data_IF_577277105744
#
_entry.id   IF_577277105744
#
_cell.length_a   1.000
_cell.length_b   1.000
_cell.length_c   1.000
_cell.angle_alpha   90.00
_cell.angle_beta   90.00
_cell.angle_gamma   90.00
#
_symmetry.space_group_name_H-M   'P 1'
#
loop_
_entity.id
_entity.type
_entity.pdbx_description
1 polymer ?
#
# COMPACT_ATOMS: atom_id res chain seq x y z
N UNK A 1 9.13 -12.07 -2.20
CA UNK A 1 9.33 -10.33 -1.48
C UNK A 1 8.76 -10.10 -3.01
N UNK A 2 8.25 -8.77 -2.95
CA UNK A 2 7.03 -7.86 -3.72
C UNK A 2 6.78 -6.27 -3.42
N UNK A 3 7.07 -5.23 -4.23
CA UNK A 3 6.31 -4.17 -3.44
C UNK A 3 5.17 -3.66 -4.71
N UNK A 4 4.44 -2.96 -4.36
CA UNK A 4 4.11 -1.67 -5.58
C UNK A 4 3.54 -0.30 -4.74
N UNK A 5 3.83 0.28 -5.67
CA UNK A 5 3.89 1.85 -5.22
C UNK A 5 3.46 2.72 -5.93
N UNK A 6 3.02 3.64 -4.89
CA UNK A 6 2.21 4.98 -6.17
C UNK A 6 3.13 6.22 -4.97
N UNK A 7 3.71 7.28 -5.98
CA UNK A 7 4.81 8.31 -5.57
C UNK A 7 3.65 9.58 -6.35
N UNK A 8 4.02 10.60 -6.04
CA UNK A 8 3.32 11.77 -6.04
C UNK A 8 4.49 12.93 -6.42
N UNK A 9 4.57 13.76 -7.38
CA UNK A 9 5.57 15.30 -6.75
C UNK A 9 5.22 16.26 -5.95
N UNK A 10 3.90 15.79 -5.43
CA UNK A 10 3.16 16.58 -4.22
C UNK A 10 4.33 16.02 -2.79
N UNK A 11 4.74 15.01 -2.64
CA UNK A 11 5.62 14.44 -1.74
C UNK A 11 4.15 13.44 -1.15
N UNK A 12 3.21 13.14 -1.65
CA UNK A 12 2.03 11.59 -1.27
C UNK A 12 2.94 9.89 -2.19
N UNK A 13 3.16 9.28 -0.56
CA UNK A 13 4.15 8.03 -0.81
C UNK A 13 2.78 6.75 -0.73
N UNK A 14 2.34 6.04 -1.60
CA UNK A 14 1.61 4.96 -0.62
C UNK A 14 1.97 3.24 -1.27
N UNK A 15 1.90 2.49 -0.63
CA UNK A 15 1.95 1.16 -1.44
C UNK A 15 2.00 -0.26 -0.69
N UNK A 16 1.62 -1.09 -0.89
CA UNK A 16 1.56 -2.66 -0.21
C UNK A 16 3.21 -3.33 -0.62
N UNK A 17 3.59 -3.93 0.42
CA UNK A 17 4.75 -4.45 0.49
C UNK A 17 4.40 -6.02 1.26
N UNK A 18 5.02 -6.75 0.60
CA UNK A 18 4.92 -8.40 1.02
C UNK A 18 6.51 -8.56 1.29
N UNK A 19 6.83 -8.03 3.02
CA UNK A 19 8.15 -8.05 3.52
C UNK A 19 7.66 -8.14 5.08
N UNK A 20 9.04 -8.68 5.65
CA UNK A 20 8.97 -8.85 7.13
C UNK A 20 8.55 -6.95 7.87
N UNK A 21 8.39 -6.63 8.75
CA UNK A 21 7.86 -5.04 9.48
C UNK A 21 8.11 -5.22 10.54
N UNK A 22 9.05 -4.16 11.09
CA UNK A 22 8.90 -4.54 12.74
C UNK A 22 7.18 -3.75 13.32
N UNK A 23 6.54 -3.22 12.49
CA UNK A 23 5.27 -2.38 12.73
C UNK A 23 3.90 -2.96 12.47
N UNK A 24 4.14 -4.15 12.09
CA UNK A 24 2.80 -4.95 11.78
C UNK A 24 3.20 -6.90 11.96
N UNK A 25 1.91 -7.24 12.77
CA UNK A 25 2.50 -8.63 12.77
C UNK A 25 1.56 -9.41 11.37
N UNK A 26 2.85 -9.33 10.64
CA UNK A 26 2.58 -10.56 9.51
C UNK A 26 3.69 -10.02 8.32
N UNK A 27 4.17 -10.23 7.11
CA UNK A 27 4.65 -9.89 6.04
C UNK A 27 3.80 -8.60 4.79
N UNK A 28 2.15 -9.01 5.07
CA UNK A 28 1.59 -8.41 3.63
C UNK A 28 1.30 -6.60 4.51
N UNK A 29 1.98 -5.92 4.58
CA UNK A 29 1.10 -4.84 4.52
C UNK A 29 0.95 -3.32 3.63
N UNK A 30 0.01 -2.28 3.95
CA UNK A 30 0.12 -1.25 3.17
C UNK A 30 1.16 -0.30 4.33
N UNK A 31 1.56 0.49 3.47
CA UNK A 31 2.25 1.97 3.94
C UNK A 31 2.13 2.65 3.17
N UNK A 32 1.46 4.17 4.05
CA UNK A 32 1.59 5.40 3.29
C UNK A 32 2.81 6.56 4.31
N UNK A 33 2.61 7.75 3.58
CA UNK A 33 3.25 8.69 3.91
C UNK A 33 2.65 10.02 3.43
N UNK A 34 1.69 10.64 3.99
CA UNK A 34 0.92 11.99 3.68
C UNK A 34 1.67 13.09 2.79
N UNK A 35 2.81 13.47 3.50
CA UNK A 35 3.97 14.29 2.97
C UNK A 35 5.40 13.95 3.37
N UNK A 36 5.78 15.23 2.75
CA UNK A 36 7.27 14.57 2.72
C UNK A 36 8.06 14.56 4.16
N UNK A 37 7.48 15.47 5.19
CA UNK A 37 8.11 15.82 6.83
C UNK A 37 7.42 15.13 7.05
N UNK A 38 6.33 13.95 6.61
CA UNK A 38 5.90 12.62 7.93
C UNK A 38 6.53 11.38 7.74
N UNK A 39 6.27 10.64 9.01
CA UNK A 39 6.88 9.40 8.88
C UNK A 39 5.24 8.47 8.12
N UNK A 40 5.85 7.21 7.69
CA UNK A 40 4.87 6.42 7.43
C UNK A 40 4.46 5.78 8.14
N UNK A 41 3.49 5.52 7.89
CA UNK A 41 2.10 4.73 8.68
C UNK A 41 1.87 3.27 7.89
N UNK A 42 1.64 2.42 8.47
CA UNK A 42 2.10 1.33 8.49
C UNK A 42 0.66 0.76 8.96
N UNK A 43 -0.14 -0.31 8.23
CA UNK A 43 -1.78 -0.92 8.35
C UNK A 43 -1.24 -2.24 8.20
N UNK A 44 -1.45 -3.02 8.43
CA UNK A 44 -1.96 -4.74 8.03
C UNK A 44 -3.07 -4.78 7.02
N UNK A 45 -2.40 -5.85 6.32
CA UNK A 45 -3.31 -5.95 4.92
C UNK A 45 -3.29 -7.62 4.87
N UNK A 46 -4.31 -7.88 3.72
CA UNK A 46 -4.34 -9.22 3.18
C UNK A 46 -4.75 -9.12 1.44
N UNK A 47 -4.32 -10.12 0.88
CA UNK A 47 -4.69 -10.47 -0.38
C UNK A 47 -5.92 -11.83 -0.53
N UNK A 48 -6.44 -11.64 -1.03
CA UNK A 48 -7.67 -12.97 -0.98
C UNK A 48 -7.47 -13.95 -2.28
N UNK A 49 -6.63 -13.07 -3.11
CA UNK A 49 -5.98 -13.84 -4.77
C UNK A 49 -5.52 -15.11 -4.58
N UNK A 50 -5.92 -16.65 -5.22
CA UNK A 50 -5.05 -17.62 -5.19
C UNK A 50 -3.93 -17.82 -6.17
N UNK A 51 -3.79 -16.97 -7.12
CA UNK A 51 -2.75 -16.74 -8.28
C UNK A 51 -2.14 -15.57 -8.66
N UNK A 52 -0.95 -15.62 -8.55
CA UNK A 52 -0.14 -14.36 -8.98
C UNK A 52 -1.11 -13.36 -9.65
N UNK A 53 -1.72 -13.74 -11.01
CA UNK A 53 -2.26 -12.43 -11.93
C UNK A 53 -3.86 -12.27 -10.98
N UNK A 54 -4.47 -12.75 -10.57
CA UNK A 54 -5.51 -12.46 -9.57
C UNK A 54 -5.17 -11.11 -8.41
N UNK A 55 -3.98 -11.87 -7.82
CA UNK A 55 -3.07 -11.06 -6.83
C UNK A 55 -3.06 -9.44 -7.54
N UNK A 56 -1.85 -9.57 -8.49
CA UNK A 56 -1.89 -8.14 -9.23
C UNK A 56 -2.96 -7.32 -9.65
N UNK A 57 -4.24 -7.69 -9.95
CA UNK A 57 -5.87 -6.97 -10.06
C UNK A 57 -6.29 -6.89 -9.02
N UNK A 58 -5.97 -7.70 -7.72
CA UNK A 58 -6.84 -7.42 -6.32
C UNK A 58 -5.82 -6.19 -5.58
N UNK A 59 -4.18 -6.07 -6.04
CA UNK A 59 -3.30 -5.11 -5.88
C UNK A 59 -3.30 -3.53 -6.19
N UNK A 60 -3.82 -3.90 -7.49
CA UNK A 60 -4.63 -2.37 -8.40
C UNK A 60 -5.75 -1.83 -7.91
N UNK A 61 -6.85 -2.83 -7.54
CA UNK A 61 -7.92 -2.33 -7.31
C UNK A 61 -7.88 -1.70 -5.59
N UNK A 62 -6.99 -2.35 -4.85
CA UNK A 62 -7.15 -1.86 -3.60
C UNK A 62 -6.05 -0.39 -3.79
N UNK A 63 -4.90 -0.27 -4.47
CA UNK A 63 -4.51 1.10 -4.59
C UNK A 63 -5.49 2.39 -5.38
N UNK A 64 -6.25 2.20 -6.35
CA UNK A 64 -6.89 2.59 -6.66
C UNK A 64 -7.82 3.18 -5.75
N UNK A 65 -8.56 1.98 -4.86
CA UNK A 65 -9.43 2.90 -3.84
C UNK A 65 -9.02 3.57 -2.86
N UNK A 66 -7.25 3.61 -2.04
CA UNK A 66 -6.96 4.38 -1.65
C UNK A 66 -6.51 5.92 -1.71
N UNK A 67 -5.92 5.53 -3.49
CA UNK A 67 -5.69 7.36 -4.17
C UNK A 67 -6.83 7.99 -4.07
N UNK A 68 -8.33 7.26 -4.96
CA UNK A 68 -9.35 7.80 -4.77
C UNK A 68 -9.92 8.27 -3.35
N UNK A 69 -9.28 7.37 -2.62
CA UNK A 69 -9.89 8.10 -0.91
C UNK A 69 -9.36 9.45 -0.40
N UNK A 70 -7.95 9.67 -0.85
CA UNK A 70 -7.62 10.70 -0.81
C UNK A 70 -8.02 11.93 -1.77
N UNK A 71 -9.10 11.63 -2.24
CA UNK A 71 -9.61 12.79 -3.55
C UNK A 71 -11.01 13.00 -2.69
N UNK A 72 -10.78 13.46 -1.08
CA UNK A 72 -12.04 14.22 -0.90
C UNK A 72 -12.10 13.98 0.77
N UNK A 73 -11.70 14.51 1.44
CA UNK A 73 -12.44 15.73 2.21
C UNK A 73 -11.50 16.46 2.96
#
# INVERSE_FOLDING_TARGET
MFKLHYSESSGYDCGFHNEPNSHVEGWFHFQERSTPDTKYEYSLSSLDARTPVSALWELLDLLEEQIRGDVGT
#
